data_IF_683172380110
#
_entry.id   IF_683172380110
#
_cell.length_a   1.000
_cell.length_b   1.000
_cell.length_c   1.000
_cell.angle_alpha   90.00
_cell.angle_beta   90.00
_cell.angle_gamma   90.00
#
_symmetry.space_group_name_H-M   'P 1'
#
loop_
_entity.id
_entity.type
_entity.pdbx_description
1 polymer ?
#
# COMPACT_ATOMS: atom_id res chain seq x y z
N UNK A 1 9.30 89.95 29.20
CA UNK A 1 9.66 88.77 28.63
C UNK A 1 10.64 88.50 29.99
N UNK A 2 9.88 87.80 30.68
CA UNK A 2 10.92 86.71 31.99
C UNK A 2 11.16 85.41 31.69
N UNK A 3 12.28 84.46 31.41
CA UNK A 3 12.60 83.20 31.33
C UNK A 3 12.48 82.55 32.97
N UNK A 4 11.55 81.49 33.29
CA UNK A 4 11.76 80.73 34.36
C UNK A 4 12.13 79.18 34.34
N UNK A 5 13.28 79.19 34.77
CA UNK A 5 14.41 78.22 35.11
C UNK A 5 13.27 77.26 36.06
N UNK A 6 12.94 76.15 35.64
CA UNK A 6 12.76 74.89 36.88
C UNK A 6 13.91 73.82 37.03
N UNK A 7 14.08 73.83 38.09
CA UNK A 7 15.08 72.91 39.22
C UNK A 7 14.17 71.37 39.10
N UNK A 8 15.16 70.50 38.09
CA UNK A 8 14.04 69.09 38.96
C UNK A 8 15.51 68.96 40.04
N UNK A 9 15.21 68.54 40.95
CA UNK A 9 16.01 67.69 42.19
C UNK A 9 16.26 65.88 41.76
N UNK A 10 17.16 65.57 41.67
CA UNK A 10 17.25 64.18 41.61
C UNK A 10 17.38 63.57 42.81
N UNK A 11 16.37 62.77 43.18
CA UNK A 11 16.24 61.77 44.76
C UNK A 11 17.27 60.56 44.19
N UNK A 12 18.17 60.44 44.62
CA UNK A 12 18.73 59.03 44.61
C UNK A 12 18.53 58.20 45.44
N UNK A 13 17.73 56.96 44.84
CA UNK A 13 17.48 55.89 45.98
C UNK A 13 18.62 54.65 46.24
N UNK A 14 19.19 54.39 46.87
CA UNK A 14 19.89 53.33 46.43
C UNK A 14 19.32 51.69 46.76
N UNK A 15 19.39 51.15 45.25
CA UNK A 15 19.18 50.05 45.25
C UNK A 15 19.71 49.01 46.20
N UNK A 16 19.26 48.30 47.27
CA UNK A 16 19.54 46.98 47.79
C UNK A 16 19.58 45.83 46.92
N UNK A 17 20.35 45.21 46.51
CA UNK A 17 20.84 44.02 45.69
C UNK A 17 20.42 42.89 46.62
N UNK A 18 19.11 42.34 47.21
CA UNK A 18 18.85 40.76 47.70
C UNK A 18 19.29 39.75 46.82
N UNK A 19 20.21 39.03 46.87
CA UNK A 19 20.36 37.59 46.11
C UNK A 19 19.43 36.96 46.76
N UNK A 20 18.36 36.59 46.38
CA UNK A 20 16.87 35.77 46.83
C UNK A 20 17.59 34.74 45.43
N UNK A 21 17.97 33.45 45.72
CA UNK A 21 18.20 32.06 44.84
C UNK A 21 16.61 32.19 44.69
N UNK A 22 16.16 31.80 43.51
CA UNK A 22 15.10 31.59 43.02
C UNK A 22 15.22 29.78 42.62
N UNK A 23 14.70 29.31 43.64
CA UNK A 23 14.26 27.97 43.56
C UNK A 23 13.63 27.87 42.08
N UNK A 24 14.59 27.37 41.03
CA UNK A 24 13.81 26.34 39.83
C UNK A 24 13.16 25.65 40.21
N UNK A 25 11.87 25.24 39.93
CA UNK A 25 11.20 24.09 40.34
C UNK A 25 11.69 22.93 39.14
N UNK A 26 12.50 22.37 39.38
CA UNK A 26 13.18 20.72 38.50
C UNK A 26 11.64 20.23 38.81
N UNK A 27 11.07 20.41 37.92
CA UNK A 27 9.63 19.16 37.20
C UNK A 27 9.35 19.57 35.42
N UNK A 28 10.35 19.74 34.51
CA UNK A 28 10.27 19.36 33.57
C UNK A 28 9.87 17.60 33.46
N UNK A 29 8.42 17.39 33.45
CA UNK A 29 7.93 16.20 32.84
C UNK A 29 8.26 16.79 31.71
N UNK A 30 9.14 16.10 31.36
CA UNK A 30 9.04 15.22 29.89
C UNK A 30 7.99 14.54 29.75
N UNK A 31 6.80 15.36 28.92
CA UNK A 31 5.85 14.60 28.01
C UNK A 31 6.54 13.49 27.52
N UNK A 32 6.33 12.13 28.12
CA UNK A 32 6.47 11.30 27.46
C UNK A 32 5.54 10.84 26.01
N UNK A 33 6.08 11.27 25.02
CA UNK A 33 5.31 11.43 23.28
C UNK A 33 4.84 10.38 23.61
N UNK A 34 3.17 9.89 23.70
CA UNK A 34 2.70 8.51 23.98
C UNK A 34 2.95 8.00 22.51
N UNK A 35 3.84 7.17 22.67
CA UNK A 35 3.80 6.20 21.13
C UNK A 35 3.23 5.26 21.11
N UNK A 36 2.29 5.47 19.45
CA UNK A 36 1.08 4.64 19.14
C UNK A 36 1.58 3.01 18.64
N UNK A 37 0.79 2.34 19.70
CA UNK A 37 0.52 0.92 19.92
C UNK A 37 0.43 0.26 18.16
N UNK A 38 1.27 0.39 17.28
CA UNK A 38 0.78 -0.31 15.94
C UNK A 38 0.14 -1.69 15.93
N UNK A 39 0.02 -2.51 17.19
CA UNK A 39 -0.47 -3.88 17.03
C UNK A 39 -1.90 -3.50 17.52
N UNK A 40 -2.24 -2.60 18.59
CA UNK A 40 -3.50 -2.80 18.70
C UNK A 40 -4.56 -1.96 17.55
N UNK A 41 -3.64 -0.52 16.95
CA UNK A 41 -4.03 0.39 15.91
C UNK A 41 -4.40 -0.56 14.59
N UNK A 42 -3.37 -1.62 14.10
CA UNK A 42 -3.96 -2.63 12.87
C UNK A 42 -5.12 -3.52 13.33
N UNK A 43 -5.16 -4.21 14.75
CA UNK A 43 -6.07 -4.89 15.41
C UNK A 43 -7.70 -4.01 14.97
N UNK A 44 -7.83 -2.62 15.62
CA UNK A 44 -8.55 -1.80 15.68
C UNK A 44 -9.03 -1.36 14.17
N UNK A 45 -8.40 -1.30 13.27
CA UNK A 45 -8.12 -1.15 11.35
C UNK A 45 -8.51 -2.07 11.03
N UNK A 46 -8.55 -3.67 11.19
CA UNK A 46 -8.90 -4.57 10.44
C UNK A 46 -10.14 -5.29 10.89
N UNK A 47 -10.20 -4.98 12.36
CA UNK A 47 -11.52 -5.57 12.51
C UNK A 47 -12.55 -4.42 12.51
N UNK A 48 -12.78 -3.28 11.92
CA UNK A 48 -13.11 -1.95 11.34
C UNK A 48 -13.87 -2.87 9.87
N UNK A 49 -12.90 -3.09 9.00
CA UNK A 49 -12.91 -4.00 8.06
C UNK A 49 -14.10 -4.55 8.31
N UNK A 50 -14.03 -5.72 9.14
CA UNK A 50 -14.88 -6.71 9.14
C UNK A 50 -16.17 -6.11 9.47
N UNK A 51 -16.30 -5.53 10.40
CA UNK A 51 -17.47 -5.64 11.49
C UNK A 51 -18.31 -3.96 10.34
N UNK A 52 -17.90 -3.62 9.70
CA UNK A 52 -18.55 -2.31 8.83
C UNK A 52 -18.89 -2.86 7.43
N UNK A 53 -18.30 -3.44 6.77
CA UNK A 53 -18.07 -3.65 4.97
C UNK A 53 -18.33 -5.04 4.95
N UNK A 54 -18.10 -6.41 6.00
CA UNK A 54 -18.61 -7.92 5.69
C UNK A 54 -19.79 -7.78 5.45
N UNK A 55 -20.05 -8.22 3.92
CA UNK A 55 -21.61 -8.58 3.76
C UNK A 55 -22.11 -9.99 3.86
N UNK A 56 -22.47 -10.10 5.17
CA UNK A 56 -23.01 -11.97 5.82
C UNK A 56 -23.50 -12.27 4.61
N UNK A 57 -25.03 -11.94 3.86
CA UNK A 57 -25.29 -12.75 2.93
C UNK A 57 -24.98 -13.02 2.03
N UNK A 58 -23.94 -12.13 1.81
CA UNK A 58 -23.26 -12.59 0.25
C UNK A 58 -21.36 -13.38 0.40
N UNK A 59 -21.28 -13.41 1.65
CA UNK A 59 -19.83 -13.19 1.78
C UNK A 59 -18.75 -12.85 1.03
N UNK A 60 -18.65 -11.44 0.92
CA UNK A 60 -17.80 -10.25 0.14
C UNK A 60 -18.14 -9.31 1.34
N UNK A 61 -16.95 -8.34 0.60
CA UNK A 61 -17.37 -6.81 1.34
C UNK A 61 -17.50 -5.93 0.52
N UNK A 62 -18.53 -5.30 1.33
CA UNK A 62 -19.24 -4.36 0.13
C UNK A 62 -18.63 -2.95 -0.02
N UNK A 63 -19.41 -2.23 -0.99
CA UNK A 63 -18.29 -0.89 -1.96
C UNK A 63 -18.09 -0.15 -0.62
N UNK A 64 -18.98 0.18 0.38
CA UNK A 64 -18.75 1.11 1.32
C UNK A 64 -19.86 0.70 2.68
N UNK A 65 -19.21 1.19 4.15
CA UNK A 65 -19.39 1.30 5.27
C UNK A 65 -20.94 1.86 5.34
N UNK A 66 -21.45 2.42 4.21
CA UNK A 66 -23.15 3.47 4.43
C UNK A 66 -23.94 2.10 3.74
N UNK A 67 -23.91 0.83 3.60
CA UNK A 67 -25.10 0.15 2.76
C UNK A 67 -25.23 -0.41 1.44
N UNK A 68 -24.11 0.34 0.61
CA UNK A 68 -23.88 -0.37 -0.97
C UNK A 68 -23.13 -1.91 -1.39
N UNK A 69 -24.49 -2.59 -1.40
CA UNK A 69 -23.66 -4.09 -1.56
C UNK A 69 -24.23 -3.81 -2.62
N UNK A 70 -23.27 -3.15 -3.84
CA UNK A 70 -22.95 -3.81 -4.94
C UNK A 70 -21.08 -4.14 -4.63
N UNK A 71 -21.61 -5.50 -6.06
CA UNK A 71 -19.68 -6.26 -5.72
C UNK A 71 -18.67 -5.92 -6.46
N UNK A 72 -17.54 -5.70 -5.97
CA UNK A 72 -16.38 -5.05 -6.95
C UNK A 72 -15.48 -6.15 -6.72
N UNK A 73 -15.04 -6.70 -7.48
CA UNK A 73 -14.18 -8.09 -7.84
C UNK A 73 -12.65 -7.99 -7.47
N UNK A 74 -11.91 -6.58 -7.91
CA UNK A 74 -10.53 -6.92 -7.20
C UNK A 74 -10.48 -5.82 -6.01
N UNK A 75 -10.96 -4.67 -5.38
CA UNK A 75 -10.71 -4.36 -4.03
C UNK A 75 -11.25 -5.71 -3.10
N UNK A 76 -12.14 -6.80 -3.40
CA UNK A 76 -12.60 -8.29 -2.20
C UNK A 76 -11.76 -8.59 -2.78
N UNK A 77 -10.28 -8.69 -3.33
CA UNK A 77 -9.02 -9.68 -3.43
C UNK A 77 -8.03 -9.19 -2.26
N UNK A 78 -8.02 -7.69 -2.42
CA UNK A 78 -7.59 -6.79 -1.28
C UNK A 78 -7.68 -6.93 0.06
N UNK A 79 -9.23 -7.06 -0.02
CA UNK A 79 -9.78 -7.32 1.53
C UNK A 79 -9.48 -8.53 1.61
N UNK A 80 -9.21 -9.97 0.95
CA UNK A 80 -8.61 -10.99 1.27
C UNK A 80 -7.13 -10.76 2.46
N UNK A 81 -6.24 -9.84 1.43
CA UNK A 81 -5.02 -9.60 1.82
C UNK A 81 -5.03 -8.74 2.92
N UNK A 82 -5.60 -7.78 3.13
CA UNK A 82 -5.68 -7.30 4.50
C UNK A 82 -6.15 -8.51 5.90
N UNK A 83 -6.70 -9.14 5.48
CA UNK A 83 -7.41 -10.13 6.53
C UNK A 83 -5.76 -11.37 6.67
N UNK A 84 -5.56 -11.82 5.57
CA UNK A 84 -4.70 -12.31 5.89
C UNK A 84 -3.05 -11.86 6.50
N UNK A 85 -2.84 -10.71 6.22
CA UNK A 85 -1.99 -9.80 7.12
C UNK A 85 -2.46 -10.02 8.88
N UNK A 86 -3.42 -9.48 9.09
CA UNK A 86 -4.01 -9.26 10.31
C UNK A 86 -3.77 -11.15 11.41
N UNK A 87 -4.18 -11.87 10.29
CA UNK A 87 -3.56 -13.28 10.95
C UNK A 87 -2.58 -13.95 11.13
N UNK A 88 -1.58 -12.94 9.94
CA UNK A 88 -0.06 -13.47 10.18
C UNK A 88 0.52 -13.01 11.15
N UNK A 89 -0.02 -11.64 11.22
CA UNK A 89 0.55 -10.99 12.54
C UNK A 89 0.19 -11.34 13.77
N UNK A 90 -0.86 -11.97 14.37
CA UNK A 90 -1.83 -11.97 15.27
C UNK A 90 -1.73 -13.49 15.94
N UNK A 91 -1.93 -14.09 14.55
CA UNK A 91 -2.13 -15.65 15.12
C UNK A 91 -3.65 -16.23 15.07
N UNK A 92 -4.72 -14.75 15.17
CA UNK A 92 -5.69 -14.71 15.65
C UNK A 92 -7.15 -15.49 14.59
N UNK A 93 -7.35 -16.51 14.55
CA UNK A 93 -8.02 -17.79 14.07
C UNK A 93 -9.19 -17.05 13.28
N UNK A 94 -10.19 -16.06 14.08
CA UNK A 94 -11.21 -15.24 13.68
C UNK A 94 -11.19 -14.59 12.08
N UNK A 95 -9.82 -14.18 11.70
CA UNK A 95 -10.04 -13.41 10.56
C UNK A 95 -9.50 -15.07 9.70
N UNK A 96 -9.38 -15.96 9.89
CA UNK A 96 -9.27 -17.33 9.01
C UNK A 96 -10.49 -18.12 8.80
N UNK A 97 -11.47 -17.55 9.77
CA UNK A 97 -13.07 -17.67 9.47
C UNK A 97 -13.36 -17.36 8.10
N UNK A 98 -13.04 -15.75 7.85
CA UNK A 98 -13.44 -14.92 6.95
C UNK A 98 -12.89 -15.66 5.49
N UNK A 99 -11.77 -16.39 4.98
CA UNK A 99 -11.32 -17.22 3.80
C UNK A 99 -12.06 -18.02 2.73
N UNK A 100 -12.36 -18.65 3.70
CA UNK A 100 -13.64 -19.78 3.14
C UNK A 100 -14.68 -19.49 2.50
N UNK A 101 -15.54 -18.40 3.89
CA UNK A 101 -16.40 -17.66 2.72
C UNK A 101 -16.39 -16.57 2.28
N UNK A 102 -15.41 -15.64 1.93
CA UNK A 102 -15.01 -15.46 1.02
C UNK A 102 -15.01 -16.01 -0.46
N UNK A 103 -13.91 -16.95 -0.20
CA UNK A 103 -13.67 -17.92 -1.40
C UNK A 103 -15.00 -18.14 -2.16
N UNK A 104 -15.84 -18.70 -1.62
CA UNK A 104 -17.62 -18.94 -2.04
C UNK A 104 -17.89 -18.11 -2.52
N UNK A 105 -17.97 -16.78 -1.34
CA UNK A 105 -18.83 -15.69 -1.94
C UNK A 105 -18.09 -14.92 -3.07
N UNK A 106 -17.13 -14.16 -3.34
CA UNK A 106 -16.60 -13.99 -4.61
C UNK A 106 -16.29 -14.64 -5.54
N UNK A 107 -16.01 -15.67 -6.19
CA UNK A 107 -16.86 -16.94 -6.83
C UNK A 107 -18.43 -16.86 -7.38
N UNK A 108 -19.37 -17.22 -6.37
CA UNK A 108 -20.38 -16.77 -7.07
C UNK A 108 -21.22 -15.22 -7.46
N UNK A 109 -20.64 -14.18 -6.72
CA UNK A 109 -20.49 -12.86 -7.31
C UNK A 109 -20.22 -12.86 -8.56
N UNK A 110 -19.04 -13.17 -8.49
CA UNK A 110 -18.57 -12.89 -10.27
C UNK A 110 -19.04 -14.27 -11.54
N UNK A 111 -20.06 -14.40 -10.83
CA UNK A 111 -20.68 -15.64 -11.86
C UNK A 111 -20.47 -17.24 -12.10
N UNK A 112 -20.44 -17.30 -10.48
CA UNK A 112 -19.63 -18.76 -10.36
C UNK A 112 -18.44 -19.13 -11.27
N UNK A 113 -17.69 -17.94 -11.78
CA UNK A 113 -16.62 -18.38 -12.18
C UNK A 113 -15.04 -17.30 -11.65
N UNK A 114 -13.43 -17.62 -11.77
CA UNK A 114 -12.73 -16.83 -11.06
C UNK A 114 -12.59 -16.64 -12.70
N UNK A 115 -12.93 -16.59 -13.72
CA UNK A 115 -12.61 -15.77 -14.96
C UNK A 115 -13.28 -14.43 -15.10
N UNK A 116 -13.10 -13.39 -15.62
CA UNK A 116 -12.79 -11.95 -15.66
C UNK A 116 -13.04 -11.61 -17.05
N UNK A 117 -13.46 -10.32 -17.42
CA UNK A 117 -12.72 -9.41 -18.60
C UNK A 117 -11.29 -8.93 -18.62
N UNK A 118 -11.38 -8.05 -17.18
CA UNK A 118 -10.10 -7.68 -16.71
C UNK A 118 -8.51 -8.76 -16.24
N UNK A 119 -7.92 -8.29 -16.37
CA UNK A 119 -6.85 -9.70 -16.08
C UNK A 119 -6.00 -8.82 -15.05
N UNK A 120 -6.36 -7.68 -14.69
CA UNK A 120 -5.58 -7.23 -13.33
C UNK A 120 -6.37 -7.63 -12.33
N UNK A 121 -7.58 -7.47 -12.52
CA UNK A 121 -8.98 -8.49 -11.23
C UNK A 121 -8.73 -9.72 -10.90
N UNK A 122 -7.95 -10.36 -12.10
CA UNK A 122 -7.82 -12.28 -12.51
C UNK A 122 -6.70 -12.22 -11.30
N UNK A 123 -5.84 -11.19 -11.61
CA UNK A 123 -3.86 -11.06 -11.08
C UNK A 123 -4.11 -11.10 -9.71
N UNK A 124 -4.97 -9.95 -9.24
CA UNK A 124 -5.26 -9.37 -7.70
C UNK A 124 -5.92 -10.70 -7.10
N UNK A 125 -6.82 -11.31 -7.33
CA UNK A 125 -7.80 -12.47 -6.92
C UNK A 125 -6.79 -13.47 -6.75
N UNK A 126 -5.73 -14.32 -8.04
CA UNK A 126 -4.48 -15.02 -7.59
C UNK A 126 -3.67 -14.79 -6.69
N UNK A 127 -2.99 -13.48 -6.63
CA UNK A 127 -2.15 -13.01 -5.38
C UNK A 127 -2.90 -13.30 -4.51
N UNK A 128 -4.05 -12.91 -3.67
CA UNK A 128 -4.60 -13.11 -2.23
C UNK A 128 -4.81 -14.75 -2.34
N UNK A 129 -5.47 -15.43 -3.41
CA UNK A 129 -5.10 -16.73 -3.27
C UNK A 129 -4.37 -17.44 -2.56
N UNK A 130 -3.39 -16.52 -3.50
CA UNK A 130 -1.83 -17.88 -3.09
C UNK A 130 -1.59 -17.79 -1.82
N UNK A 131 -1.42 -16.67 -1.44
CA UNK A 131 -1.26 -15.88 0.21
C UNK A 131 -2.25 -16.98 1.28
N UNK A 132 -3.53 -16.93 0.82
CA UNK A 132 -4.42 -17.72 1.30
C UNK A 132 -3.69 -19.61 1.31
N UNK A 133 -3.64 -19.79 0.63
CA UNK A 133 -3.26 -21.35 0.21
C UNK A 133 -2.02 -21.25 0.95
N UNK A 134 -0.83 -20.54 1.28
CA UNK A 134 -0.02 -20.71 1.96
C UNK A 134 -0.02 -20.36 3.73
N UNK A 135 -0.69 -20.25 3.77
CA UNK A 135 -0.93 -19.94 5.31
C UNK A 135 -2.14 -21.09 5.89
N UNK A 136 -3.08 -21.66 4.74
CA UNK A 136 -4.27 -22.66 5.25
C UNK A 136 -3.75 -23.85 4.69
N UNK A 137 -2.81 -24.33 3.83
CA UNK A 137 -2.35 -25.10 2.64
C UNK A 137 -3.79 -25.71 2.18
N UNK A 138 -4.93 -25.18 2.09
CA UNK A 138 -6.22 -26.02 1.09
C UNK A 138 -5.58 -25.38 -0.23
N UNK A 139 -5.67 -26.95 -0.73
CA UNK A 139 -5.57 -26.91 -1.83
C UNK A 139 -6.42 -25.82 -2.72
N UNK A 140 -7.67 -26.31 -2.31
CA UNK A 140 -8.99 -25.28 -3.45
C UNK A 140 -7.95 -23.78 -3.57
N UNK A 141 -7.67 -22.77 -2.64
CA UNK A 141 -7.16 -21.84 -3.59
C UNK A 141 -5.53 -22.12 -4.52
N UNK A 142 -5.16 -22.81 -4.06
CA UNK A 142 -4.17 -23.32 -5.05
C UNK A 142 -4.78 -23.60 -6.17
N UNK A 143 -5.48 -24.67 -6.52
CA UNK A 143 -6.40 -25.15 -7.93
C UNK A 143 -6.93 -23.70 -8.87
N UNK A 144 -7.45 -22.72 -7.62
CA UNK A 144 -8.42 -21.67 -7.98
C UNK A 144 -7.16 -20.66 -8.89
N UNK A 145 -5.79 -20.21 -8.00
CA UNK A 145 -4.65 -19.67 -8.69
C UNK A 145 -3.99 -20.28 -9.84
N UNK A 146 -4.56 -21.41 -10.01
CA UNK A 146 -3.91 -22.41 -11.38
C UNK A 146 -4.79 -22.05 -12.76
N UNK A 147 -6.04 -22.08 -12.01
CA UNK A 147 -7.21 -21.60 -13.00
C UNK A 147 -6.59 -20.38 -13.41
N UNK A 148 -6.42 -19.12 -12.76
CA UNK A 148 -6.70 -18.14 -13.08
C UNK A 148 -5.47 -17.64 -13.59
N UNK A 149 -3.89 -18.38 -12.93
CA UNK A 149 -2.82 -18.14 -14.11
C UNK A 149 -2.97 -18.29 -15.68
N UNK A 150 -3.44 -19.86 -15.81
CA UNK A 150 -3.82 -20.22 -17.43
C UNK A 150 -4.88 -19.07 -18.02
N UNK A 151 -5.51 -18.53 -17.55
CA UNK A 151 -6.93 -17.00 -18.33
C UNK A 151 -6.10 -15.84 -18.33
N UNK A 152 -4.68 -15.83 -17.28
CA UNK A 152 -4.06 -14.68 -17.27
C UNK A 152 -2.93 -14.22 -18.51
N UNK A 153 -2.37 -15.69 -18.66
CA UNK A 153 -1.53 -16.04 -19.86
C UNK A 153 -2.21 -15.80 -21.28
N UNK A 154 -3.56 -15.76 -21.33
CA UNK A 154 -3.99 -16.02 -22.95
C UNK A 154 -4.49 -14.29 -22.91
N UNK A 155 -4.06 -13.57 -22.30
CA UNK A 155 -4.28 -11.85 -22.04
C UNK A 155 -2.35 -11.44 -23.00
N UNK A 156 -1.27 -12.62 -22.82
CA UNK A 156 -0.36 -11.81 -23.51
C UNK A 156 -0.50 -11.89 -25.10
N UNK A 157 -0.31 -10.58 -25.98
CA UNK A 157 -0.23 -10.64 -27.47
C UNK A 157 1.34 -10.13 -27.70
N UNK A 158 1.82 -9.99 -29.02
CA UNK A 158 2.80 -9.73 -29.06
C UNK A 158 3.19 -8.49 -29.83
N UNK A 159 1.76 -7.68 -29.99
CA UNK A 159 1.72 -6.46 -30.29
C UNK A 159 2.88 -5.31 -29.19
N UNK A 160 3.17 -4.09 -29.67
CA UNK A 160 4.04 -3.54 -28.61
C UNK A 160 5.43 -4.34 -28.21
N UNK A 161 5.49 -4.98 -28.73
CA UNK A 161 6.75 -6.22 -28.14
C UNK A 161 6.50 -7.26 -27.00
N UNK A 162 5.23 -7.12 -26.90
CA UNK A 162 4.62 -8.23 -25.55
C UNK A 162 3.45 -7.68 -24.56
N UNK A 163 3.07 -8.02 -23.59
CA UNK A 163 2.73 -7.60 -22.70
C UNK A 163 1.27 -8.28 -22.51
N UNK A 164 0.77 -8.62 -21.20
CA UNK A 164 -0.57 -8.51 -21.22
C UNK A 164 -1.70 -7.30 -21.26
N UNK A 165 -2.04 -7.74 -21.81
CA UNK A 165 -3.61 -6.74 -21.86
C UNK A 165 -4.32 -6.35 -20.91
N UNK A 166 -5.14 -5.29 -20.48
CA UNK A 166 -6.05 -4.73 -19.81
C UNK A 166 -7.08 -5.19 -19.34
N UNK A 167 -7.92 -5.85 -20.44
CA UNK A 167 -9.17 -5.85 -20.89
C UNK A 167 -8.91 -6.93 -21.79
N UNK A 168 -10.56 -8.35 -22.16
CA UNK A 168 -10.18 -8.94 -22.94
C UNK A 168 -10.80 -7.95 -24.07
N UNK A 169 -10.82 -8.15 -25.05
CA UNK A 169 -11.84 -7.51 -26.44
C UNK A 169 -10.98 -6.02 -26.38
N UNK A 170 -9.66 -5.99 -25.60
CA UNK A 170 -8.83 -4.52 -25.84
C UNK A 170 -7.28 -4.89 -26.02
N UNK A 171 -7.45 -5.65 -27.17
CA UNK A 171 -5.74 -5.94 -27.59
C UNK A 171 -4.64 -4.74 -27.33
N UNK A 172 -5.36 -3.72 -27.98
CA UNK A 172 -4.53 -2.71 -27.91
C UNK A 172 -3.82 -2.01 -26.85
N UNK A 173 -4.64 -2.09 -25.26
CA UNK A 173 -4.69 -1.38 -24.04
C UNK A 173 -3.66 -2.33 -23.44
N UNK A 174 -2.50 -1.95 -23.16
CA UNK A 174 -1.45 -2.75 -22.10
C UNK A 174 -1.18 -1.98 -21.25
N UNK A 175 -1.24 -2.62 -19.97
CA UNK A 175 -1.55 -0.92 -18.86
C UNK A 175 -0.04 -2.12 -18.04
N UNK A 176 0.49 -0.57 -16.97
CA UNK A 176 1.02 -1.55 -16.11
C UNK A 176 0.65 -2.75 -14.57
N UNK A 177 -0.69 -2.00 -14.95
CA UNK A 177 -1.38 -2.77 -13.74
C UNK A 177 -1.93 -4.26 -14.07
N UNK A 178 -2.00 -4.90 -15.86
CA UNK A 178 -2.08 -6.01 -15.35
C UNK A 178 -0.78 -6.44 -15.93
N UNK A 179 0.62 -6.07 -15.57
CA UNK A 179 1.58 -6.26 -16.13
C UNK A 179 2.51 -6.81 -14.83
N UNK A 180 2.77 -5.91 -13.58
CA UNK A 180 3.05 -5.75 -12.59
C UNK A 180 2.99 -6.56 -11.88
N UNK A 181 1.74 -6.82 -11.48
CA UNK A 181 0.87 -8.38 -10.61
C UNK A 181 1.19 -9.73 -11.40
N UNK A 182 0.77 -9.38 -12.78
CA UNK A 182 1.05 -10.85 -13.49
C UNK A 182 2.84 -11.22 -13.34
N UNK A 183 4.08 -10.37 -13.21
CA UNK A 183 4.84 -10.65 -13.33
C UNK A 183 5.18 -11.00 -11.55
N UNK A 184 4.52 -10.49 -10.38
CA UNK A 184 4.84 -10.83 -9.29
C UNK A 184 4.45 -12.47 -9.29
N UNK A 185 3.21 -12.51 -9.68
CA UNK A 185 2.38 -13.98 -9.17
C UNK A 185 3.19 -14.58 -10.30
N UNK A 186 3.48 -14.49 -11.19
CA UNK A 186 4.60 -15.36 -11.64
C UNK A 186 5.88 -15.96 -11.09
N UNK A 187 6.72 -15.44 -10.68
CA UNK A 187 7.15 -15.10 -9.86
C UNK A 187 7.25 -16.00 -8.10
N UNK A 188 5.99 -15.62 -7.85
CA UNK A 188 5.65 -16.49 -6.88
C UNK A 188 5.47 -17.82 -7.08
N UNK A 189 4.56 -17.87 -7.97
CA UNK A 189 4.35 -19.49 -8.62
C UNK A 189 5.54 -20.25 -8.24
N UNK A 190 6.68 -19.32 -9.04
CA UNK A 190 7.95 -20.39 -9.39
C UNK A 190 8.47 -20.65 -8.02
N UNK A 191 8.80 -19.93 -7.29
CA UNK A 191 9.01 -19.90 -6.00
C UNK A 191 8.33 -21.11 -4.87
N UNK A 192 6.56 -21.12 -4.95
CA UNK A 192 6.16 -21.53 -4.30
C UNK A 192 6.25 -23.34 -4.80
N UNK A 193 6.18 -23.56 -5.88
CA UNK A 193 6.44 -24.54 -7.10
C UNK A 193 6.95 -25.16 -7.50
N UNK A 194 7.81 -24.56 -8.25
CA UNK A 194 9.10 -24.63 -8.84
C UNK A 194 8.74 -25.23 -10.10
N UNK A 195 7.74 -24.65 -11.13
CA UNK A 195 7.80 -24.93 -12.30
C UNK A 195 8.85 -23.39 -13.11
N UNK A 196 9.39 -24.01 -14.16
CA UNK A 196 10.42 -23.10 -15.05
C UNK A 196 9.65 -21.89 -15.81
N UNK A 197 8.32 -22.63 -16.70
CA UNK A 197 7.83 -22.30 -17.38
C UNK A 197 7.16 -20.54 -16.64
N UNK A 198 6.90 -20.71 -15.09
CA UNK A 198 6.24 -19.41 -14.11
C UNK A 198 7.47 -19.10 -14.21
N UNK A 199 8.69 -19.28 -14.01
CA UNK A 199 9.97 -18.03 -13.97
C UNK A 199 10.06 -17.72 -15.33
N UNK A 200 10.16 -18.21 -16.68
CA UNK A 200 10.30 -17.53 -17.40
C UNK A 200 9.26 -16.45 -17.63
N UNK A 201 7.90 -16.80 -17.56
CA UNK A 201 7.01 -15.61 -17.27
C UNK A 201 6.84 -14.66 -16.63
N UNK A 202 7.51 -14.50 -15.45
CA UNK A 202 7.83 -13.74 -14.81
C UNK A 202 9.19 -12.85 -15.20
N UNK A 203 9.94 -13.17 -15.65
CA UNK A 203 11.36 -12.35 -16.50
C UNK A 203 10.59 -11.97 -17.81
N UNK A 204 10.23 -12.79 -18.18
CA UNK A 204 9.74 -12.33 -19.52
C UNK A 204 8.31 -10.47 -19.63
N UNK A 205 7.43 -10.75 -18.70
CA UNK A 205 6.70 -9.63 -18.42
C UNK A 205 7.65 -8.80 -17.68
N UNK A 206 8.26 -8.89 -16.69
CA UNK A 206 9.08 -7.75 -16.24
C UNK A 206 10.24 -7.22 -17.02
N UNK A 207 10.47 -7.60 -17.48
CA UNK A 207 11.32 -7.29 -19.32
C UNK A 207 10.42 -6.33 -20.36
N UNK A 208 9.23 -6.68 -20.36
CA UNK A 208 8.21 -5.68 -21.39
C UNK A 208 8.04 -4.61 -20.15
N UNK A 209 7.48 -4.69 -19.22
CA UNK A 209 7.09 -3.36 -18.14
C UNK A 209 8.72 -2.50 -18.35
N UNK A 210 9.68 -3.43 -17.90
CA UNK A 210 10.42 -2.10 -17.64
C UNK A 210 11.23 -1.59 -18.68
N UNK A 211 10.89 -1.91 -20.18
CA UNK A 211 11.89 -1.64 -21.39
C UNK A 211 10.74 -0.70 -22.29
N UNK A 212 8.72 -0.87 -22.13
CA UNK A 212 7.93 -0.23 -22.51
C UNK A 212 7.35 0.85 -21.62
N UNK A 213 7.10 0.73 -19.99
CA UNK A 213 6.18 1.56 -19.29
C UNK A 213 7.23 1.77 -18.29
N UNK A 214 8.54 1.54 -17.90
CA UNK A 214 9.77 2.54 -17.29
C UNK A 214 10.20 3.56 -17.64
N UNK A 215 10.11 4.72 -17.09
CA UNK A 215 11.69 5.75 -17.48
C UNK A 215 12.88 5.44 -16.97
N UNK A 216 13.34 4.76 -18.21
CA UNK A 216 14.60 4.78 -17.79
C UNK A 216 15.60 5.79 -16.51
N UNK A 217 15.38 6.86 -16.73
CA UNK A 217 15.99 8.15 -16.20
C UNK A 217 15.53 8.45 -14.79
N UNK A 218 14.51 8.34 -14.43
CA UNK A 218 13.16 8.81 -13.00
C UNK A 218 12.94 7.52 -12.25
N UNK A 219 12.68 6.56 -12.82
CA UNK A 219 12.04 5.48 -12.42
C UNK A 219 10.29 5.38 -12.69
N UNK A 220 10.00 6.55 -12.94
CA UNK A 220 8.78 6.66 -12.52
C UNK A 220 7.99 5.72 -14.18
N UNK A 221 6.80 4.81 -13.55
CA UNK A 221 6.62 3.81 -14.37
C UNK A 221 4.50 4.47 -14.58
N UNK A 222 4.83 4.46 -16.02
CA UNK A 222 3.60 4.99 -17.12
C UNK A 222 2.34 4.14 -16.86
N UNK A 223 0.98 4.77 -17.11
CA UNK A 223 0.25 3.75 -16.73
C UNK A 223 0.21 2.86 -18.19
N UNK A 224 -0.21 3.03 -19.54
CA UNK A 224 -0.31 2.48 -21.08
C UNK A 224 0.25 2.77 -21.86
N UNK A 225 0.04 1.70 -22.55
CA UNK A 225 0.41 2.01 -23.89
C UNK A 225 -0.30 1.71 -24.76
N UNK A 226 -0.85 2.72 -25.70
CA UNK A 226 -2.37 1.73 -26.89
C UNK A 226 -0.53 1.21 -28.11
N UNK A 227 -0.96 0.09 -28.34
CA UNK A 227 -0.32 -0.53 -29.23
C UNK A 227 -0.64 -1.13 -30.55
N UNK A 228 -1.66 -0.10 -30.92
CA UNK A 228 -1.89 -0.03 -32.16
C UNK A 228 -1.51 1.55 -32.72
N UNK A 229 -0.67 2.41 -31.86
CA UNK A 229 -0.39 4.00 -31.73
C UNK A 229 0.77 4.03 -31.59
N UNK A 230 1.55 2.87 -31.21
CA UNK A 230 2.10 3.26 -30.29
C UNK A 230 3.16 4.12 -29.06
N UNK A 231 1.30 4.74 -28.33
CA UNK A 231 1.75 6.15 -27.73
C UNK A 231 1.75 5.24 -26.38
N UNK A 232 2.08 6.32 -25.41
CA UNK A 232 2.32 6.15 -24.00
C UNK A 232 1.85 6.95 -23.20
N UNK A 233 0.89 6.58 -22.30
CA UNK A 233 -0.03 7.18 -21.98
C UNK A 233 1.27 7.87 -20.21
N UNK A 234 2.31 9.19 -20.42
CA UNK A 234 3.32 9.37 -19.86
C UNK A 234 2.23 10.44 -18.84
N UNK A 235 1.36 10.87 -18.96
CA UNK A 235 0.71 11.90 -17.73
C UNK A 235 -0.19 10.91 -16.60
N UNK A 236 -0.28 10.13 -16.54
CA UNK A 236 -0.80 8.67 -15.67
C UNK A 236 0.30 8.34 -14.83
N UNK A 237 0.82 8.64 -14.06
CA UNK A 237 1.33 7.72 -13.56
C UNK A 237 0.88 8.13 -11.64
N UNK A 238 0.65 6.72 -11.34
CA UNK A 238 0.21 6.23 -9.84
C UNK A 238 0.57 5.33 -9.36
N UNK A 239 0.47 5.21 -7.84
CA UNK A 239 1.37 4.90 -7.02
C UNK A 239 1.19 3.50 -6.83
N UNK A 240 0.09 2.93 -7.31
CA UNK A 240 -0.04 1.09 -7.49
C UNK A 240 0.91 0.89 -8.28
N UNK A 241 1.32 1.67 -9.67
CA UNK A 241 1.71 1.06 -10.52
C UNK A 241 3.12 1.20 -10.04
N UNK A 242 3.68 2.30 -9.41
CA UNK A 242 5.26 2.05 -9.06
C UNK A 242 5.58 0.88 -8.06
N UNK A 243 3.97 0.66 -7.12
CA UNK A 243 4.22 -0.41 -6.29
C UNK A 243 4.43 -2.10 -6.42
N UNK A 244 3.39 -1.96 -7.66
CA UNK A 244 3.75 -2.86 -8.77
C UNK A 244 4.71 -3.36 -9.44
N UNK A 245 5.56 -2.60 -10.14
CA UNK A 245 6.99 -2.62 -10.69
C UNK A 245 8.11 -2.99 -9.35
N UNK A 246 8.05 -2.38 -8.13
CA UNK A 246 8.96 -2.80 -7.13
C UNK A 246 8.46 -4.30 -6.67
N UNK A 247 7.27 -4.33 -6.55
CA UNK A 247 7.10 -5.75 -6.39
C UNK A 247 7.63 -6.86 -7.48
N UNK A 248 7.34 -7.21 -8.11
CA UNK A 248 7.89 -7.55 -9.47
C UNK A 248 9.44 -7.63 -9.54
N UNK A 249 10.19 -6.38 -9.15
CA UNK A 249 11.67 -6.26 -9.35
C UNK A 249 12.15 -6.96 -8.13
N UNK A 250 11.35 -6.75 -6.69
CA UNK A 250 11.83 -7.62 -5.46
C UNK A 250 11.35 -9.11 -5.78
N UNK A 251 10.39 -9.85 -6.32
CA UNK A 251 10.34 -11.03 -6.53
C UNK A 251 11.35 -11.48 -6.96
N UNK A 252 11.71 -10.87 -8.61
CA UNK A 252 13.08 -11.72 -9.70
C UNK A 252 13.86 -11.25 -8.58
N UNK A 253 14.23 -10.46 -7.69
CA UNK A 253 15.56 -10.23 -6.38
C UNK A 253 15.79 -11.43 -5.97
N UNK A 254 14.42 -11.74 -5.21
CA UNK A 254 14.79 -13.12 -4.34
C UNK A 254 14.63 -14.41 -5.03
N UNK A 255 14.56 -14.47 -6.48
CA UNK A 255 14.75 -15.61 -7.07
C UNK A 255 16.38 -15.60 -7.69
N UNK A 256 17.12 -14.37 -8.18
CA UNK A 256 18.14 -14.85 -8.80
C UNK A 256 19.35 -13.92 -7.67
N UNK A 257 19.28 -13.39 -6.54
CA UNK A 257 19.56 -12.35 -5.93
C UNK A 257 20.56 -11.15 -6.22
N UNK A 258 20.38 -11.02 -7.79
CA UNK A 258 20.92 -10.00 -8.28
C UNK A 258 20.84 -8.71 -8.63
N UNK A 259 21.75 -7.74 -7.89
CA UNK A 259 21.60 -6.27 -7.50
C UNK A 259 20.73 -5.45 -8.33
N UNK A 260 20.62 -5.48 -9.48
CA UNK A 260 19.98 -4.96 -11.15
C UNK A 260 18.45 -4.66 -10.21
N UNK A 261 18.27 -5.74 -9.83
CA UNK A 261 16.38 -5.82 -9.45
C UNK A 261 16.35 -5.01 -8.62
N UNK A 262 17.38 -5.00 -7.20
CA UNK A 262 16.91 -4.47 -5.79
C UNK A 262 17.16 -2.63 -6.44
N UNK A 263 18.22 -2.51 -7.61
CA UNK A 263 18.21 -1.61 -7.92
C UNK A 263 17.23 -0.51 -8.57
N UNK A 264 16.50 -1.42 -9.16
CA UNK A 264 15.39 -1.16 -10.63
C UNK A 264 14.01 -0.56 -9.31
N UNK A 265 13.59 -1.72 -8.26
CA UNK A 265 12.95 -1.12 -6.91
C UNK A 265 13.49 0.27 -6.60
N UNK A 266 14.18 0.16 -5.78
CA UNK A 266 14.55 1.41 -5.54
C UNK A 266 14.55 2.61 -5.88
N UNK A 267 14.81 2.74 -7.46
CA UNK A 267 15.02 4.05 -8.14
C UNK A 267 13.37 4.20 -8.48
N UNK A 268 12.22 3.08 -8.45
CA UNK A 268 10.69 3.18 -8.90
C UNK A 268 10.01 3.99 -7.16
N UNK A 269 10.80 3.52 -6.26
CA UNK A 269 10.55 3.73 -4.95
C UNK A 269 10.95 4.67 -4.76
N UNK A 270 12.34 5.80 -4.78
CA UNK A 270 12.85 7.24 -5.10
C UNK A 270 11.70 7.90 -5.54
N UNK A 271 11.20 7.33 -7.05
CA UNK A 271 10.62 8.22 -7.29
C UNK A 271 9.02 8.64 -7.00
N UNK A 272 8.79 7.60 -6.51
CA UNK A 272 7.35 7.45 -5.65
C UNK A 272 7.31 8.48 -4.38
N UNK A 273 8.02 8.34 -3.38
CA UNK A 273 8.16 9.16 -2.14
C UNK A 273 8.80 10.44 -2.41
N UNK A 274 9.64 11.21 -3.61
CA UNK A 274 9.76 11.98 -3.78
C UNK A 274 8.81 12.99 -5.20
N UNK A 275 8.17 12.48 -5.61
CA UNK A 275 7.26 12.99 -6.75
C UNK A 275 5.59 12.87 -6.14
N UNK A 276 5.06 11.70 -6.09
CA UNK A 276 3.72 11.53 -5.55
C UNK A 276 3.73 11.63 -3.97
N UNK A 277 4.12 13.20 -3.34
CA UNK A 277 3.88 13.24 -1.73
C UNK A 277 3.34 14.64 -1.95
N UNK A 278 2.87 14.94 -1.01
CA UNK A 278 2.71 16.41 -0.45
C UNK A 278 2.96 16.73 0.92
N UNK A 279 3.72 17.61 1.41
CA UNK A 279 4.76 17.62 2.42
C UNK A 279 5.32 16.36 2.78
N UNK A 280 6.08 15.31 1.78
CA UNK A 280 6.09 13.91 2.60
C UNK A 280 5.00 12.66 2.40
N UNK A 281 4.08 12.93 2.66
CA UNK A 281 3.00 12.28 2.67
C UNK A 281 2.52 12.44 1.57
N UNK A 282 1.78 10.55 1.21
CA UNK A 282 1.48 9.95 -0.22
C UNK A 282 0.23 10.71 -0.67
N UNK A 283 0.20 11.63 -1.76
CA UNK A 283 -0.87 12.37 -1.90
C UNK A 283 -2.21 11.19 -2.30
N UNK A 284 -3.53 12.03 -2.24
CA UNK A 284 -4.60 11.56 -2.25
C UNK A 284 -4.73 11.23 -4.30
N UNK A 285 -5.24 10.13 -4.74
CA UNK A 285 -5.53 9.17 -5.66
C UNK A 285 -6.93 9.65 -6.00
N UNK A 286 -7.64 10.08 -5.05
CA UNK A 286 -9.17 10.23 -5.08
C UNK A 286 -10.29 8.82 -4.42
N UNK A 287 -10.94 8.89 -4.75
CA UNK A 287 -12.16 7.52 -4.36
C UNK A 287 -12.47 6.92 -5.50
N UNK A 288 -12.94 5.99 -4.79
CA UNK A 288 -12.94 4.80 -6.06
C UNK A 288 -11.58 3.61 -6.26
N UNK A 289 -11.54 3.66 -7.29
CA UNK A 289 -10.27 2.69 -8.01
C UNK A 289 -9.11 3.29 -7.00
N UNK A 290 -8.92 5.08 -7.46
CA UNK A 290 -7.82 5.46 -6.58
C UNK A 290 -7.28 5.54 -5.38
N UNK A 291 -8.59 5.32 -4.27
CA UNK A 291 -8.86 5.21 -2.90
C UNK A 291 -7.92 4.10 -2.41
N UNK A 292 -7.64 2.87 -3.53
CA UNK A 292 -6.86 2.19 -2.84
C UNK A 292 -5.41 1.68 -3.68
N UNK A 293 -4.74 2.75 -4.38
CA UNK A 293 -3.32 2.75 -4.76
C UNK A 293 -2.46 3.05 -4.41
N UNK A 294 -2.59 4.03 -3.39
CA UNK A 294 -1.55 4.39 -2.21
C UNK A 294 -1.61 2.83 -1.35
N UNK A 295 -2.57 2.69 -1.31
CA UNK A 295 -1.97 1.13 -0.30
C UNK A 295 -1.33 -0.19 -1.08
N UNK A 296 -1.96 -0.49 -2.09
CA UNK A 296 -0.72 -1.16 -3.10
C UNK A 296 0.85 -0.77 -3.07
N UNK A 297 1.15 0.41 -3.40
CA UNK A 297 1.90 1.09 -3.06
C UNK A 297 2.74 0.83 -1.97
N UNK A 298 2.28 1.27 -0.49
CA UNK A 298 2.30 0.42 0.42
C UNK A 298 3.27 -0.87 0.73
N UNK A 299 2.23 -1.99 0.26
CA UNK A 299 2.63 -3.21 0.65
C UNK A 299 4.06 -4.08 -0.46
N UNK A 300 4.02 -3.49 -1.66
CA UNK A 300 5.09 -3.55 -2.25
C UNK A 300 6.41 -2.44 -1.39
N UNK A 301 6.20 -1.76 -1.18
CA UNK A 301 7.43 -1.03 -0.22
C UNK A 301 7.89 -1.53 0.59
N UNK A 302 6.96 -2.46 1.13
CA UNK A 302 7.32 -3.09 2.60
C UNK A 302 8.08 -4.11 2.21
N UNK A 303 7.28 -4.49 1.28
CA UNK A 303 8.43 -5.79 0.69
C UNK A 303 9.69 -5.59 0.33
N UNK A 304 10.08 -4.36 -0.32
CA UNK A 304 11.38 -4.00 -0.64
C UNK A 304 11.97 -3.05 0.86
N UNK A 305 11.21 -3.14 1.66
CA UNK A 305 12.27 -2.29 2.98
C UNK A 305 12.73 -3.51 3.68
N UNK A 306 11.97 -4.59 3.74
CA UNK A 306 12.23 -5.94 4.34
C UNK A 306 13.57 -6.93 3.41
N UNK A 307 14.68 -5.85 2.52
CA UNK A 307 15.19 -7.11 1.81
C UNK A 307 16.88 -6.37 2.72
N UNK A 308 17.46 -7.98 2.91
CA UNK A 308 18.54 -7.86 3.55
C UNK A 308 19.71 -7.01 3.21
N UNK A 309 19.75 -6.97 1.42
CA UNK A 309 21.07 -6.29 0.94
C UNK A 309 20.34 -5.30 0.43
N UNK A 310 19.11 -4.51 0.69
CA UNK A 310 18.84 -2.63 0.86
C UNK A 310 20.07 -2.58 1.50
N UNK A 311 20.46 -1.23 0.65
CA UNK A 311 21.71 -0.51 1.80
C UNK A 311 20.91 0.10 3.18
N UNK A 312 21.45 0.49 4.27
CA UNK A 312 21.24 0.79 5.54
C UNK A 312 20.64 2.48 5.29
N UNK A 313 21.29 3.01 4.59
CA UNK A 313 20.72 4.34 4.29
C UNK A 313 19.42 4.89 3.80
N UNK A 314 19.10 4.19 2.82
CA UNK A 314 18.40 3.71 1.58
C UNK A 314 17.16 3.32 2.45
N UNK A 315 17.01 2.30 3.31
CA UNK A 315 16.39 1.32 4.30
C UNK A 315 15.58 2.47 5.91
N UNK A 316 16.72 3.63 5.90
CA UNK A 316 16.10 4.00 7.28
C UNK A 316 15.66 5.77 6.74
N UNK A 317 15.73 5.98 5.10
CA UNK A 317 14.74 6.98 4.65
C UNK A 317 13.67 6.47 4.38
N UNK A 318 13.25 5.17 4.21
CA UNK A 318 12.39 4.62 3.55
C UNK A 318 11.35 3.91 4.68
N UNK A 319 11.57 3.92 6.19
CA UNK A 319 10.93 3.69 7.33
C UNK A 319 10.65 5.16 7.90
N UNK A 320 11.50 6.16 7.71
CA UNK A 320 10.86 7.17 7.87
C UNK A 320 9.97 7.73 7.31
N UNK A 321 9.87 7.24 6.17
CA UNK A 321 9.07 7.96 4.94
C UNK A 321 7.71 6.68 5.59
N UNK A 322 7.73 5.70 5.80
CA UNK A 322 6.84 4.75 6.19
C UNK A 322 5.73 5.25 7.50
N UNK A 323 7.05 5.35 8.56
CA UNK A 323 6.46 5.98 10.19
C UNK A 323 5.81 7.10 10.22
N UNK A 324 6.11 8.29 9.22
CA UNK A 324 5.68 9.73 8.82
C UNK A 324 4.08 9.52 8.66
N UNK A 325 4.66 8.71 7.28
CA UNK A 325 2.64 8.70 6.85
C UNK A 325 1.68 7.65 7.46
N UNK A 326 2.40 6.57 8.32
CA UNK A 326 1.11 5.81 9.42
C UNK A 326 1.03 6.74 10.16
N UNK A 327 1.85 7.44 11.18
CA UNK A 327 1.40 8.67 12.10
C UNK A 327 0.34 9.66 11.23
N UNK A 328 1.19 10.16 10.43
CA UNK A 328 -0.21 11.38 9.78
C UNK A 328 -1.59 9.92 9.31
N UNK A 329 -1.64 9.39 9.14
CA UNK A 329 -3.17 8.86 9.05
C UNK A 329 -3.36 8.55 10.20
N UNK A 330 -2.98 7.87 11.09
CA UNK A 330 -3.31 7.20 12.32
C UNK A 330 -3.89 8.46 13.24
N UNK A 331 -3.33 9.71 13.75
CA UNK A 331 -3.45 10.91 14.27
C UNK A 331 -4.61 11.75 13.54
N UNK A 332 -4.15 12.15 12.22
CA UNK A 332 -5.14 13.04 11.38
C UNK A 332 -6.23 12.68 10.57
N UNK A 333 -6.02 11.51 9.81
CA UNK A 333 -6.55 10.60 8.84
C UNK A 333 -7.58 9.68 9.27
N UNK A 334 -7.54 9.85 10.58
CA UNK A 334 -8.12 8.37 11.22
C UNK A 334 -9.78 9.41 12.17
N UNK A 335 -10.47 8.76 11.51
CA UNK A 335 -12.46 9.12 12.42
C UNK A 335 -11.87 7.68 13.49
N UNK A 336 -12.51 8.58 14.58
CA UNK A 336 -12.52 7.61 16.12
C UNK A 336 -14.10 7.45 16.22
N UNK A 337 -14.27 6.79 17.37
CA UNK A 337 -13.90 5.64 17.25
C UNK A 337 -14.06 4.78 16.32
N UNK A 338 -14.37 4.98 15.47
CA UNK A 338 -14.51 3.53 14.61
C UNK A 338 -13.62 3.58 13.66
N UNK A 339 -12.77 4.06 13.66
CA UNK A 339 -11.30 3.72 12.96
C UNK A 339 -11.57 3.49 11.10
N UNK A 340 -12.20 4.84 10.70
CA UNK A 340 -12.01 4.86 9.17
C UNK A 340 -11.38 5.58 8.83
N UNK A 341 -10.65 5.41 7.37
CA UNK A 341 -9.93 5.96 6.33
C UNK A 341 -10.61 6.54 5.57
N UNK A 342 -10.27 7.76 4.84
CA UNK A 342 -10.41 8.38 3.58
C UNK A 342 -9.33 8.61 2.50
N UNK A 343 -9.50 8.81 1.80
CA UNK A 343 -8.27 8.92 0.41
C UNK A 343 -7.57 10.06 0.65
N UNK A 344 -7.43 11.06 1.86
CA UNK A 344 -6.76 11.85 1.90
C UNK A 344 -5.70 11.50 3.14
N UNK A 345 -4.67 11.07 3.65
CA UNK A 345 -4.48 10.80 4.94
C UNK A 345 -4.14 11.81 5.84
N UNK A 346 -4.43 13.10 5.49
CA UNK A 346 -4.19 13.93 6.48
C UNK A 346 -5.65 14.47 6.88
N UNK A 347 -7.03 13.93 6.48
CA UNK A 347 -8.34 14.42 6.74
C UNK A 347 -8.66 13.01 7.51
N UNK A 348 -9.73 13.38 8.22
CA UNK A 348 -10.89 12.23 8.42
C UNK A 348 -11.58 11.89 7.56
N UNK A 349 -11.72 10.72 7.02
CA UNK A 349 -13.56 10.91 6.54
C UNK A 349 -14.27 11.06 7.60
N UNK A 350 -15.78 11.64 7.00
CA UNK A 350 -16.97 11.37 7.45
C UNK A 350 -17.08 10.25 8.28
N UNK A 351 -18.44 9.96 8.39
CA UNK A 351 -19.06 8.82 8.79
C UNK A 351 -19.29 7.34 7.84
N UNK A 352 -19.10 7.65 6.60
CA UNK A 352 -19.08 7.10 5.51
C UNK A 352 -17.79 6.89 4.49
N UNK A 353 -17.75 6.07 4.46
CA UNK A 353 -15.70 5.88 3.57
C UNK A 353 -15.92 4.84 2.38
N UNK A 354 -15.37 4.38 1.10
CA UNK A 354 -15.54 3.72 0.82
C UNK A 354 -14.38 2.40 0.94
N UNK A 355 -14.48 0.91 0.73
CA UNK A 355 -13.87 -0.15 0.58
C UNK A 355 -12.87 -0.11 0.65
N UNK A 356 -12.27 0.81 -0.76
CA UNK A 356 -10.51 0.93 -1.29
C UNK A 356 -9.75 1.96 -0.44
N UNK A 357 -10.74 2.76 -0.27
CA UNK A 357 -9.88 4.08 1.08
C UNK A 357 -9.72 3.29 2.58
N UNK A 358 -10.88 2.28 3.05
CA UNK A 358 -10.67 1.76 4.02
C UNK A 358 -9.32 0.67 3.69
N UNK A 359 -9.06 0.00 2.47
CA UNK A 359 -8.61 -0.86 2.26
C UNK A 359 -7.01 -0.24 2.43
N UNK A 360 -6.72 0.86 1.85
CA UNK A 360 -5.72 1.49 1.85
C UNK A 360 -4.87 2.20 3.23
N UNK A 361 -5.65 2.89 3.84
CA UNK A 361 -5.67 2.77 5.54
C UNK A 361 -4.82 1.18 6.10
N UNK A 362 -5.98 0.59 6.06
CA UNK A 362 -5.58 -1.13 6.82
C UNK A 362 -4.37 -1.29 6.87
N UNK A 363 -3.66 -1.15 4.89
CA UNK A 363 -2.89 -1.76 4.38
C UNK A 363 -1.15 -1.01 4.94
N UNK A 364 -1.81 0.23 5.29
CA UNK A 364 -0.21 1.19 5.71
C UNK A 364 -0.26 0.80 6.98
N UNK A 365 -1.25 0.52 8.27
CA UNK A 365 -1.54 0.65 9.85
C UNK A 365 -0.98 -1.22 9.44
N UNK A 366 -1.37 -1.93 8.85
CA UNK A 366 -1.01 -3.23 9.27
C UNK A 366 0.92 -3.69 8.79
N UNK A 367 1.13 -2.79 8.16
CA UNK A 367 2.48 -2.61 7.52
C UNK A 367 3.29 -1.96 8.62
N UNK A 368 2.64 -0.91 9.27
CA UNK A 368 3.58 -0.19 10.48
C UNK A 368 3.81 -1.17 11.31
N UNK A 369 2.40 -2.19 12.25
CA UNK A 369 2.63 -2.94 12.89
C UNK A 369 3.51 -4.39 12.43
N UNK A 370 3.75 -4.97 11.15
CA UNK A 370 4.81 -5.70 10.82
C UNK A 370 5.77 -5.04 10.98
N UNK A 371 6.44 -4.12 10.73
CA UNK A 371 7.21 -3.28 10.86
C UNK A 371 8.15 -3.53 11.90
N UNK A 372 7.35 -2.60 13.05
CA UNK A 372 7.34 -2.96 14.55
C UNK A 372 7.52 -4.39 15.09
N UNK A 373 6.75 -4.75 14.64
CA UNK A 373 7.10 -6.42 14.76
C UNK A 373 8.42 -7.01 14.52
N UNK A 374 9.20 -6.68 13.28
CA UNK A 374 10.37 -7.18 12.82
C UNK A 374 11.56 -5.96 13.43
N UNK A 375 11.45 -5.01 14.46
CA UNK A 375 12.27 -4.25 15.21
C UNK A 375 12.92 -3.04 14.26
N UNK A 376 12.19 -2.95 12.92
CA UNK A 376 12.79 -2.01 12.22
C UNK A 376 11.50 -0.23 12.10
N UNK A 377 10.43 -0.27 13.01
CA UNK A 377 10.00 1.03 12.95
C UNK A 377 9.58 0.99 14.59
N UNK A 378 11.01 1.82 15.02
CA UNK A 378 11.15 2.22 16.69
C UNK A 378 11.07 3.89 16.37
#
# INVERSE_FOLDING_TARGET
MKKKYLFLIMLVIPLWWSCGKEDIPANGEEEEEETIDWNAAANASSMTLVNQFWNSGGNYFNTDNSGNTTFQYWPNAHALDVLIDAYERTGNTEYSTYFDRWFQGVKAQNGNTWNNDFYDDMEWNALAMLRAYKVTNDTKYKDAVLELWGYIKEGWNDNAGGGITWKKGMEYSKNACSNGPAAILAARLYQEFGNEEDREWAIRIYGWLKSTLVNPNTGAVWDNINSNTGEINKEWIFTYNQGTYIGSAVELYKIFNEKAYLNDAVKAADYTIGSLVENSVLKSEGTGDGGLFKGIFIRYFTDLIQQERLDAPIQRRYLQFMKLNAETLWEQGTTQPAVLFGPNWRQKPGTSTGLTEQLSGCMLIEAAALLEKEELLN
#
